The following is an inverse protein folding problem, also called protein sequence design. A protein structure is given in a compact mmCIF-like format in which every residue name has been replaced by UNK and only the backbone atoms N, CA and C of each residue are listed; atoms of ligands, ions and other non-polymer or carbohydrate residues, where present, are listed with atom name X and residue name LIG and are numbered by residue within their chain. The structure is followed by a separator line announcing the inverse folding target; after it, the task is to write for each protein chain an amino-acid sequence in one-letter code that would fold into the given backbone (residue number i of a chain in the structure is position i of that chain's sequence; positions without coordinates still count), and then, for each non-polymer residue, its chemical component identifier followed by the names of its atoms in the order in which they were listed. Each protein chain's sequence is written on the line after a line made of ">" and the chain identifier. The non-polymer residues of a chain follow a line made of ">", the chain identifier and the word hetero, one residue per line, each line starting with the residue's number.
data_IF_897668468316
#
_entry.id   IF_897668468316
#
_cell.length_a   1.000
_cell.length_b   1.000
_cell.length_c   1.000
_cell.angle_alpha   90.00
_cell.angle_beta   90.00
_cell.angle_gamma   90.00
#
_symmetry.space_group_name_H-M   'P 1'
#
loop_
_entity.id
_entity.type
_entity.pdbx_description
1 polymer ?
#
# COMPACT_ATOMS: atom_id res chain seq x y z
N UNK A 1 3.45 8.85 -7.63
CA UNK A 1 2.59 7.79 -6.98
C UNK A 1 1.34 7.72 -6.57
N UNK A 2 0.38 7.30 -7.54
CA UNK A 2 -1.17 7.11 -7.26
C UNK A 2 -1.95 5.99 -6.31
N UNK A 3 -2.01 6.53 -5.35
CA UNK A 3 -2.61 5.72 -3.74
C UNK A 3 -4.25 5.65 -3.96
N UNK A 4 -4.50 4.73 -3.64
CA UNK A 4 -6.29 5.09 -4.45
C UNK A 4 -6.87 4.57 -2.94
N UNK A 5 -8.31 5.44 -2.10
CA UNK A 5 -8.96 4.78 -1.34
C UNK A 5 -9.69 3.54 -1.49
N UNK A 6 -9.19 2.55 -0.18
CA UNK A 6 -9.72 1.47 -0.36
C UNK A 6 -11.11 1.46 0.03
N UNK A 7 -11.97 0.81 -0.29
CA UNK A 7 -13.52 1.22 0.47
C UNK A 7 -14.30 -0.03 0.32
N UNK A 8 -13.55 -1.17 0.11
CA UNK A 8 -13.92 -2.89 0.57
C UNK A 8 -12.80 -3.75 1.09
N UNK A 9 -12.84 -4.21 2.12
CA UNK A 9 -11.59 -5.36 2.21
C UNK A 9 -11.12 -6.33 1.08
N UNK A 10 -11.93 -6.83 0.83
CA UNK A 10 -11.63 -7.70 -0.28
C UNK A 10 -10.94 -7.52 -1.81
N UNK A 11 -10.97 -5.79 -1.51
CA UNK A 11 -9.61 -4.78 -2.61
C UNK A 11 -8.22 -5.13 -2.37
N UNK A 12 -8.14 -5.76 -1.02
CA UNK A 12 -6.86 -5.76 -0.28
C UNK A 12 -6.19 -7.60 -0.46
N UNK A 13 -4.91 -7.51 -1.37
CA UNK A 13 -4.78 -8.62 -1.59
C UNK A 13 -3.37 -8.79 -1.03
N UNK A 14 -2.80 -10.04 -0.77
CA UNK A 14 -1.38 -10.34 -0.84
C UNK A 14 -0.22 -9.96 -1.97
N UNK A 15 0.82 -9.06 -1.32
CA UNK A 15 1.54 -8.04 -2.20
C UNK A 15 1.08 -6.72 -1.97
N UNK A 16 0.07 -6.22 -1.82
CA UNK A 16 -0.71 -5.21 -2.07
C UNK A 16 0.62 -4.03 -1.56
N UNK A 17 1.01 -2.94 -2.60
CA UNK A 17 1.50 -1.81 -1.48
C UNK A 17 0.81 -0.92 -1.00
N UNK A 18 0.56 -0.51 0.11
CA UNK A 18 -0.51 0.62 1.05
C UNK A 18 0.03 1.64 1.19
N UNK A 19 -0.62 2.81 1.59
CA UNK A 19 -0.61 4.11 3.15
C UNK A 19 -1.15 3.93 3.80
N UNK A 20 -1.16 3.91 5.09
CA UNK A 20 -2.36 3.93 6.44
C UNK A 20 -2.16 5.48 6.61
N UNK A 21 -3.39 6.20 6.29
CA UNK A 21 -3.97 7.42 6.43
C UNK A 21 -4.61 7.86 7.43
N UNK A 22 -4.73 8.91 8.16
CA UNK A 22 -5.95 9.10 8.70
C UNK A 22 -7.29 9.26 8.13
N UNK A 23 -7.94 9.28 9.09
CA UNK A 23 -9.62 9.40 7.97
C UNK A 23 -9.86 10.22 7.89
N UNK A 24 -9.87 11.49 8.37
CA UNK A 24 -10.58 13.03 8.46
C UNK A 24 -9.57 13.74 8.45
N UNK A 25 -7.96 13.66 8.73
CA UNK A 25 -6.89 14.33 8.49
C UNK A 25 -6.16 14.27 7.39
N UNK A 26 -5.56 14.54 6.72
CA UNK A 26 -4.46 14.97 5.72
C UNK A 26 -2.93 14.62 6.24
N UNK A 27 -3.18 13.10 6.40
CA UNK A 27 -1.37 12.69 7.41
C UNK A 27 -1.99 11.59 6.80
N UNK A 28 -0.63 10.78 6.94
CA UNK A 28 -0.40 9.71 6.81
C UNK A 28 0.98 8.84 7.54
N UNK A 29 0.70 7.40 7.57
CA UNK A 29 1.45 7.05 9.13
C UNK A 29 2.74 7.32 8.25
N UNK A 30 4.21 7.72 8.73
CA UNK A 30 5.80 7.44 8.57
C UNK A 30 6.35 6.74 9.38
N UNK A 31 7.67 6.79 9.76
CA UNK A 31 8.73 6.14 10.09
C UNK A 31 8.20 6.08 11.86
N UNK A 32 8.92 4.56 12.01
CA UNK A 32 8.78 4.49 13.51
C UNK A 32 9.82 5.40 14.14
N UNK A 33 9.16 5.49 15.44
CA UNK A 33 9.69 6.74 16.53
C UNK A 33 10.54 5.75 17.34
N UNK A 34 11.09 6.46 18.37
CA UNK A 34 11.89 5.39 19.60
C UNK A 34 11.49 5.71 20.55
N UNK A 35 10.01 6.39 20.46
CA UNK A 35 8.92 6.13 21.80
C UNK A 35 7.93 4.90 21.50
N UNK A 36 7.79 4.01 20.36
CA UNK A 36 7.24 2.77 20.34
C UNK A 36 6.08 3.45 19.56
N UNK A 37 6.09 4.44 18.30
CA UNK A 37 4.69 4.65 17.77
C UNK A 37 5.43 5.18 16.62
N UNK A 38 4.60 5.63 15.59
CA UNK A 38 4.58 6.01 14.24
C UNK A 38 4.67 7.33 14.27
N UNK A 39 5.43 7.45 13.30
CA UNK A 39 5.37 9.55 13.00
C UNK A 39 4.38 9.62 12.07
N UNK A 40 3.73 10.96 12.02
CA UNK A 40 2.94 11.08 10.96
C UNK A 40 4.23 11.84 9.68
N UNK A 41 2.97 12.01 8.65
CA UNK A 41 3.96 12.54 7.24
C UNK A 41 2.54 13.36 6.37
N UNK A 42 2.62 14.60 6.30
CA UNK A 42 1.54 15.63 6.05
C UNK A 42 1.44 15.28 4.65
N UNK A 43 0.12 15.20 3.81
CA UNK A 43 -0.11 14.96 2.71
C UNK A 43 -1.72 15.68 2.42
N UNK A 44 -1.68 15.39 0.78
CA UNK A 44 -3.12 16.21 0.53
C UNK A 44 -3.88 14.76 -0.09
N UNK A 45 -5.03 14.76 0.17
CA UNK A 45 -6.24 14.00 -0.17
C UNK A 45 -6.97 14.55 -1.47
N UNK A 46 -7.04 13.89 -3.04
CA UNK A 46 -7.56 14.58 -3.98
C UNK A 46 -8.28 13.41 -4.68
N UNK A 47 -9.56 13.32 -4.88
CA UNK A 47 -10.15 12.31 -5.76
C UNK A 47 -9.99 11.44 -4.94
N UNK A 48 -10.07 11.02 -4.03
CA UNK A 48 -9.47 9.17 -3.60
C UNK A 48 -8.18 9.11 -3.52
N UNK A 49 -7.30 10.32 -3.73
CA UNK A 49 -6.01 9.48 -3.82
C UNK A 49 -5.36 10.41 -3.12
N UNK A 50 -3.97 9.85 -2.63
CA UNK A 50 -2.41 10.43 -1.82
C UNK A 50 -2.25 11.34 -2.49
N UNK A 51 -2.09 12.59 -2.48
CA UNK A 51 -1.03 13.05 -3.04
C UNK A 51 0.15 13.76 -2.01
N UNK A 52 1.51 13.62 -2.13
CA UNK A 52 2.28 13.18 -1.59
C UNK A 52 3.20 15.24 -1.58
N UNK A 53 3.40 15.51 -0.59
CA UNK A 53 3.38 17.24 -0.47
C UNK A 53 5.42 17.24 -0.05
N UNK A 54 5.97 16.99 0.81
CA UNK A 54 7.02 16.99 1.19
C UNK A 54 8.04 15.93 1.66
N UNK A 55 7.43 15.63 2.06
CA UNK A 55 7.64 13.55 2.28
C UNK A 55 6.81 12.55 2.20
N UNK A 56 7.34 11.76 1.92
CA UNK A 56 7.07 10.19 1.76
C UNK A 56 6.60 9.39 2.81
N UNK A 57 5.36 9.06 3.34
CA UNK A 57 4.85 7.75 4.14
C UNK A 57 5.59 6.40 3.81
N UNK A 58 5.27 5.70 5.09
CA UNK A 58 5.95 4.68 4.99
C UNK A 58 5.17 3.58 3.62
N UNK A 59 5.58 3.15 3.02
CA UNK A 59 4.99 2.16 1.96
C UNK A 59 4.89 0.34 2.80
N UNK A 60 3.83 0.02 3.11
CA UNK A 60 3.34 -1.02 3.51
C UNK A 60 3.24 -2.21 2.68
N UNK A 61 3.93 -2.72 2.68
CA UNK A 61 3.29 -4.59 1.81
C UNK A 61 2.17 -5.27 2.55
N UNK A 62 1.38 -5.27 2.08
CA UNK A 62 0.28 -6.30 3.02
C UNK A 62 0.36 -7.81 2.44
N UNK A 63 0.38 -8.31 3.57
CA UNK A 63 0.34 -9.74 3.40
C UNK A 63 -1.01 -10.27 4.20
N UNK A 64 -1.09 -11.70 3.69
CA UNK A 64 -2.37 -12.35 3.64
C UNK A 64 -1.99 -13.95 5.29
N UNK A 65 -2.83 -14.09 6.02
CA UNK A 65 -1.83 -15.15 6.81
C UNK A 65 -3.77 -15.46 7.74
N UNK A 66 -4.35 -16.30 7.38
CA UNK A 66 -5.42 -17.02 7.48
C UNK A 66 -6.91 -16.15 6.62
N UNK A 67 -7.25 -15.25 7.87
CA UNK A 67 -8.47 -14.36 7.37
C UNK A 67 -7.63 -12.93 7.96
N UNK A 68 -6.14 -12.71 8.40
CA UNK A 68 -6.29 -11.89 8.66
C UNK A 68 -4.70 -11.22 7.77
N UNK A 69 -4.77 -9.61 7.35
CA UNK A 69 -3.86 -9.04 7.05
C UNK A 69 -2.38 -8.90 7.88
N UNK A 70 -1.21 -8.73 7.19
CA UNK A 70 -0.15 -8.42 7.77
C UNK A 70 0.42 -6.82 7.30
N UNK A 71 1.11 -6.44 7.76
CA UNK A 71 1.58 -4.88 7.06
C UNK A 71 3.69 -5.12 7.34
N UNK A 72 4.05 -4.79 6.83
CA UNK A 72 5.32 -5.00 6.72
C UNK A 72 6.21 -3.79 5.69
N UNK A 73 7.07 -3.28 6.72
CA UNK A 73 7.87 -1.45 6.32
C UNK A 73 8.73 -2.26 5.55
N UNK A 74 9.29 -3.69 5.24
CA UNK A 74 10.65 -3.53 4.55
C UNK A 74 11.72 -4.22 5.93
N UNK A 75 11.40 -3.65 6.99
CA UNK A 75 12.16 -3.93 8.20
C UNK A 75 11.32 -4.98 9.35
N UNK A 76 10.14 -5.16 8.90
CA UNK A 76 9.45 -6.17 9.55
C UNK A 76 7.90 -5.92 9.93
N UNK A 77 7.03 -6.59 10.77
CA UNK A 77 5.77 -6.75 10.53
C UNK A 77 5.22 -5.55 11.96
N UNK A 78 4.22 -5.02 11.57
CA UNK A 78 3.47 -3.95 12.35
C UNK A 78 2.85 -4.78 13.58
N UNK A 79 2.88 -4.39 14.58
CA UNK A 79 2.23 -5.06 15.17
C UNK A 79 2.06 -4.11 16.97
N UNK A 80 1.11 -4.63 17.59
CA UNK A 80 0.67 -4.21 18.37
C UNK A 80 1.33 -4.38 19.83
N UNK A 81 1.87 -3.62 20.63
CA UNK A 81 3.17 -4.48 21.04
C UNK A 81 2.85 -4.20 22.82
N UNK A 82 1.81 -3.41 23.24
CA UNK A 82 1.53 -3.46 24.62
C UNK A 82 -0.02 -3.91 25.01
N UNK A 83 0.01 -3.64 25.87
CA UNK A 83 -1.48 -4.12 26.84
C UNK A 83 -1.69 -2.63 27.78
N UNK A 84 -0.41 -2.22 28.33
CA UNK A 84 -0.53 -1.01 28.77
C UNK A 84 0.13 0.56 28.49
N UNK A 85 0.34 0.78 26.98
CA UNK A 85 0.79 1.60 26.84
C UNK A 85 -0.04 1.89 25.02
N UNK A 86 -0.03 2.93 24.65
CA UNK A 86 -0.65 2.66 23.35
C UNK A 86 0.76 2.71 22.28
N UNK A 87 1.01 1.75 21.93
CA UNK A 87 2.35 1.81 21.57
C UNK A 87 1.95 0.88 19.97
N UNK A 88 2.61 0.85 19.18
CA UNK A 88 2.69 0.31 17.75
C UNK A 88 3.76 0.38 17.01
N UNK A 89 4.43 -0.67 16.67
CA UNK A 89 6.17 -0.82 16.82
C UNK A 89 6.33 -2.23 15.99
N UNK A 90 7.25 -2.88 15.12
CA UNK A 90 7.70 -3.53 14.32
C UNK A 90 8.44 -4.41 15.09
N UNK A 91 7.93 -5.79 14.81
CA UNK A 91 8.84 -7.12 15.04
C UNK A 91 9.16 -7.73 14.01
N UNK A 92 10.23 -8.39 13.96
CA UNK A 92 11.14 -9.28 12.97
C UNK A 92 10.26 -10.70 12.93
N UNK A 93 9.66 -11.26 13.79
CA UNK A 93 9.11 -12.47 13.70
C UNK A 93 7.43 -12.19 14.01
N UNK A 94 6.35 -12.45 13.23
CA UNK A 94 4.86 -12.30 13.43
C UNK A 94 4.70 -13.19 14.51
N UNK A 95 3.96 -12.65 15.10
CA UNK A 95 2.84 -13.07 16.37
C UNK A 95 1.50 -12.71 15.74
N UNK A 96 0.44 -12.98 17.16
CA UNK A 96 -0.67 -12.33 16.84
C UNK A 96 -1.06 -11.15 16.60
N UNK A 97 -0.18 -10.22 17.49
CA UNK A 97 -0.25 -9.09 17.94
C UNK A 97 -0.26 -8.33 16.47
N UNK A 98 0.74 -8.96 15.65
CA UNK A 98 1.14 -8.15 14.43
C UNK A 98 -0.09 -8.98 12.68
N UNK A 99 -0.87 -9.55 13.38
CA UNK A 99 -1.94 -10.21 12.42
C UNK A 99 -3.18 -9.44 12.59
N UNK A 100 -3.43 -8.88 11.87
CA UNK A 100 -4.66 -7.45 11.94
C UNK A 100 -6.18 -8.13 11.15
N UNK A 101 -7.17 -8.18 11.64
CA UNK A 101 -8.63 -8.01 11.25
C UNK A 101 -8.48 -6.51 10.71
N UNK A 102 -9.24 -6.33 9.57
CA UNK A 102 -9.72 -5.55 9.07
C UNK A 102 -11.06 -5.75 8.50
N UNK A 103 -11.79 -4.77 8.54
CA UNK A 103 -12.87 -4.33 8.57
C UNK A 103 -12.92 -2.54 7.33
N UNK A 104 -13.78 -2.49 6.37
CA UNK A 104 -13.74 -1.05 5.81
C UNK A 104 -15.12 -0.71 5.67
N UNK A 105 -15.75 0.52 5.59
CA UNK A 105 -16.94 0.79 4.86
C UNK A 105 -16.78 1.66 3.63
N UNK A 106 -17.59 1.73 3.35
CA UNK A 106 -18.24 2.27 1.68
C UNK A 106 -17.50 3.43 1.64
N UNK A 107 -17.27 4.22 2.34
CA UNK A 107 -16.93 5.77 2.78
C UNK A 107 -15.28 5.60 2.98
N UNK A 108 -14.65 4.27 2.86
CA UNK A 108 -13.28 3.91 2.79
C UNK A 108 -12.36 3.79 4.45
N UNK A 109 -13.28 4.14 5.70
CA UNK A 109 -13.37 4.04 6.97
C UNK A 109 -12.75 2.64 7.51
N UNK A 110 -11.42 2.28 7.97
CA UNK A 110 -10.87 1.18 8.42
C UNK A 110 -11.29 0.75 9.83
N UNK A 111 -11.51 0.08 10.18
CA UNK A 111 -11.45 -1.00 11.59
C UNK A 111 -10.10 -1.61 11.50
N UNK A 112 -8.86 -1.51 12.34
CA UNK A 112 -7.62 -2.82 11.80
C UNK A 112 -7.46 -2.73 13.86
N UNK A 113 -7.54 -4.19 13.54
CA UNK A 113 -7.55 -4.79 15.08
C UNK A 113 -6.25 -5.76 15.08
N UNK A 114 -5.56 -5.66 15.87
CA UNK A 114 -4.59 -7.17 16.16
C UNK A 114 -5.35 -7.98 16.89
N UNK A 115 -4.81 -9.42 16.34
CA UNK A 115 -5.62 -10.54 16.88
C UNK A 115 -4.70 -11.22 18.53
N UNK A 116 -4.20 -10.60 18.35
CA UNK A 116 -3.15 -11.36 19.88
C UNK A 116 -4.12 -10.34 21.37
N UNK A 117 -3.22 -10.94 21.78
CA UNK A 117 -3.84 -10.57 23.71
C UNK A 117 -3.57 -9.59 24.14
N UNK A 118 -2.93 -8.20 23.77
CA UNK A 118 -2.96 -7.37 24.15
C UNK A 118 -4.32 -6.42 24.07
N UNK A 119 -4.29 -6.02 25.01
CA UNK A 119 -5.42 -4.75 25.27
C UNK A 119 -5.66 -3.34 24.62
N UNK A 120 -4.17 -2.92 23.81
CA UNK A 120 -4.84 -1.86 23.02
C UNK A 120 -3.89 -2.11 21.92
N UNK A 121 -5.12 -2.69 21.04
CA UNK A 121 -5.30 -3.49 19.75
C UNK A 121 -5.56 -2.55 18.44
N UNK A 122 -5.97 -1.30 18.82
CA UNK A 122 -6.84 -0.71 17.73
C UNK A 122 -5.98 0.53 16.97
N UNK A 123 -5.77 -0.15 15.60
CA UNK A 123 -4.81 0.65 15.03
C UNK A 123 -5.44 2.60 15.02
N UNK A 124 -5.07 3.29 15.38
CA UNK A 124 -5.82 4.94 14.96
C UNK A 124 -4.32 5.99 14.96
N UNK A 125 -5.31 7.11 14.33
CA UNK A 125 -4.44 8.51 14.48
C UNK A 125 -4.78 9.33 15.83
N UNK A 126 -3.83 9.74 16.93
CA UNK A 126 -3.99 10.57 17.88
C UNK A 126 -3.94 11.97 17.24
N UNK A 127 -5.09 12.82 16.83
CA UNK A 127 -4.88 14.13 16.48
C UNK A 127 -4.41 15.41 17.56
N UNK A 128 -4.53 14.84 18.86
CA UNK A 128 -4.11 16.03 19.78
C UNK A 128 -2.83 16.69 19.80
N UNK A 129 -2.70 17.92 19.98
CA UNK A 129 -1.63 18.81 19.64
C UNK A 129 -0.57 18.62 20.68
N UNK A 130 0.98 18.22 20.00
CA UNK A 130 2.13 17.73 20.71
C UNK A 130 1.80 16.55 20.89
N UNK A 131 1.04 15.88 20.41
CA UNK A 131 0.59 13.89 20.48
C UNK A 131 0.75 13.57 19.45
N UNK A 132 0.36 13.79 18.33
CA UNK A 132 0.06 13.46 16.60
C UNK A 132 0.93 12.31 16.17
N UNK A 133 0.59 11.04 16.30
CA UNK A 133 0.76 9.81 16.14
C UNK A 133 0.04 8.88 15.69
N UNK A 134 0.75 8.12 15.10
CA UNK A 134 -0.07 6.87 14.84
C UNK A 134 0.16 5.65 15.84
N UNK A 135 -0.48 4.84 16.51
CA UNK A 135 -0.63 3.98 17.82
C UNK A 135 -1.92 2.85 17.26
N UNK A 136 -1.60 2.02 18.47
CA UNK A 136 -2.74 0.87 19.06
C UNK A 136 -3.21 1.78 20.37
N UNK A 137 -4.24 1.65 20.28
CA UNK A 137 -5.06 2.28 21.61
C UNK A 137 -6.55 1.04 22.10
N UNK A 138 -6.57 1.26 23.49
CA UNK A 138 -7.76 0.93 23.92
C UNK A 138 -9.26 1.05 23.38
N UNK A 139 -9.10 2.35 22.83
CA UNK A 139 -10.23 2.95 22.41
C UNK A 139 -10.77 4.38 21.93
N UNK A 140 -11.21 5.21 21.38
CA UNK A 140 -10.71 6.60 21.04
C UNK A 140 -10.01 7.06 19.83
N UNK A 141 -9.64 7.96 20.20
CA UNK A 141 -9.06 8.71 18.86
C UNK A 141 -9.68 8.63 17.22
N UNK A 142 -8.77 8.79 16.32
CA UNK A 142 -9.66 9.00 15.03
C UNK A 142 -9.06 7.57 14.40
N UNK A 143 -10.15 7.29 13.78
CA UNK A 143 -10.02 6.48 12.57
C UNK A 143 -9.13 6.74 11.27
N UNK A 144 -8.65 5.40 10.78
CA UNK A 144 -7.52 5.21 9.28
C UNK A 144 -8.57 4.97 8.36
N UNK A 145 -7.89 5.32 7.17
CA UNK A 145 -7.70 4.40 5.91
C UNK A 145 -7.08 3.85 5.84
N UNK A 146 -7.00 3.00 4.33
CA UNK A 146 -6.15 2.32 3.78
C UNK A 146 -6.21 2.92 2.06
N UNK A 147 -5.11 3.77 1.47
CA UNK A 147 -4.99 3.47 0.41
C UNK A 147 -3.93 2.77 -0.55
N UNK A 148 -4.40 1.97 -1.07
CA UNK A 148 -3.84 0.84 -2.41
C UNK A 148 -2.69 1.50 -3.20
N UNK A 149 -1.60 1.32 -4.03
CA UNK A 149 -1.00 1.49 -4.91
C UNK A 149 -2.06 0.45 -5.87
N UNK A 150 -2.82 1.25 -7.24
CA UNK A 150 -3.59 0.70 -8.43
C UNK A 150 -3.10 -0.66 -8.65
N UNK A 151 -3.49 -1.52 -9.02
CA UNK A 151 -3.15 -2.94 -10.29
C UNK A 151 -3.75 -2.10 -11.10
N UNK A 152 -2.68 -2.05 -12.17
CA UNK A 152 -3.00 -1.74 -13.46
C UNK A 152 -3.63 -2.69 -14.22
N UNK A 153 -4.94 -3.22 -14.54
CA UNK A 153 -5.05 -4.32 -15.25
C UNK A 153 -6.38 -3.71 -16.70
N UNK A 154 -5.31 -4.54 -17.49
CA UNK A 154 -6.39 -4.34 -19.27
C UNK A 154 -6.70 -5.60 -19.52
N UNK A 155 -8.00 -5.55 -20.20
CA UNK A 155 -8.05 -6.62 -21.42
C UNK A 155 -7.85 -6.24 -22.28
N UNK A 156 -7.28 -7.49 -23.25
CA UNK A 156 -6.61 -6.92 -24.68
C UNK A 156 -7.95 -8.08 -25.16
N UNK A 157 -8.37 -7.67 -25.83
CA UNK A 157 -9.86 -8.17 -26.89
C UNK A 157 -9.21 -8.70 -27.77
N UNK A 158 -7.53 -8.48 -28.32
CA UNK A 158 -7.30 -8.81 -29.39
C UNK A 158 -5.80 -9.37 -29.38
N UNK A 159 -5.26 -10.12 -29.93
CA UNK A 159 -3.53 -10.81 -29.86
C UNK A 159 -2.33 -10.22 -30.00
N UNK A 160 -2.82 -8.46 -29.96
CA UNK A 160 -2.35 -7.28 -30.00
C UNK A 160 -2.76 -6.48 -28.64
N UNK A 161 -1.68 -5.55 -28.14
CA UNK A 161 -2.23 -4.42 -27.91
C UNK A 161 -1.00 -3.70 -27.22
N UNK A 162 -0.67 -2.42 -27.01
CA UNK A 162 0.26 -1.55 -26.92
C UNK A 162 -0.08 -1.11 -25.24
N UNK A 163 1.21 -0.99 -24.80
CA UNK A 163 0.99 -0.73 -23.04
C UNK A 163 2.14 0.37 -23.19
N UNK A 164 2.17 1.13 -22.11
CA UNK A 164 3.16 2.18 -22.25
C UNK A 164 2.41 2.91 -20.28
N UNK A 165 3.90 2.63 -19.41
CA UNK A 165 3.04 2.64 -18.01
C UNK A 165 4.20 3.89 -17.32
N UNK A 166 3.17 5.26 -16.69
CA UNK A 166 3.89 5.77 -16.10
C UNK A 166 4.90 5.28 -15.12
N UNK A 167 5.21 4.22 -14.71
CA UNK A 167 5.98 3.54 -13.43
C UNK A 167 6.33 2.24 -14.26
N UNK A 168 7.61 1.85 -13.93
CA UNK A 168 8.52 0.55 -14.40
C UNK A 168 7.38 -0.31 -13.79
N UNK A 169 6.96 -1.45 -14.02
CA UNK A 169 6.09 -2.46 -13.38
C UNK A 169 6.59 -4.15 -14.23
N UNK A 170 5.96 -4.91 -14.09
CA UNK A 170 5.71 -6.24 -14.50
C UNK A 170 4.49 -6.73 -15.09
N UNK A 171 4.69 -7.00 -16.34
CA UNK A 171 3.42 -7.96 -17.03
C UNK A 171 3.59 -9.22 -17.05
N UNK A 172 2.04 -9.49 -16.26
CA UNK A 172 1.82 -10.99 -16.12
C UNK A 172 0.61 -11.73 -16.87
N UNK A 173 0.56 -12.45 -17.65
CA UNK A 173 -0.26 -13.38 -18.21
C UNK A 173 0.20 -13.17 -19.62
N UNK A 174 1.14 -12.35 -20.16
CA UNK A 174 1.29 -12.21 -21.54
C UNK A 174 2.63 -11.94 -21.87
N UNK A 175 3.13 -12.29 -23.01
CA UNK A 175 4.44 -11.71 -23.60
C UNK A 175 4.48 -10.52 -23.90
N UNK A 176 6.15 -9.67 -23.31
CA UNK A 176 6.21 -8.49 -23.85
C UNK A 176 7.15 -8.36 -24.47
N UNK A 177 6.75 -7.28 -25.76
CA UNK A 177 7.61 -7.29 -26.75
C UNK A 177 8.01 -5.47 -26.74
N UNK A 178 9.58 -5.25 -27.18
CA UNK A 178 9.92 -3.49 -27.89
C UNK A 178 9.81 -3.88 -28.98
N UNK A 179 9.64 -2.83 -29.79
CA UNK A 179 10.51 -2.33 -30.82
C UNK A 179 11.81 -2.20 -31.36
N UNK A 180 12.46 -3.43 -31.89
CA UNK A 180 13.83 -3.48 -32.18
C UNK A 180 14.59 -2.89 -33.22
N UNK A 181 13.88 -2.82 -34.45
CA UNK A 181 14.20 -1.76 -35.30
C UNK A 181 12.83 -1.47 -36.30
N UNK A 182 13.17 -0.67 -37.37
CA UNK A 182 12.43 -1.18 -38.84
C UNK A 182 13.34 -0.84 -39.63
N UNK A 183 13.08 -2.12 -40.37
CA UNK A 183 13.75 -2.49 -41.90
C UNK A 183 12.90 -1.83 -42.93
N UNK A 184 13.76 -0.83 -43.40
CA UNK A 184 13.13 0.51 -44.44
C UNK A 184 13.00 -0.83 -45.88
N UNK A 185 14.20 -1.37 -45.86
CA UNK A 185 14.38 -1.95 -47.46
C UNK A 185 12.98 -3.06 -47.58
N UNK A 186 12.47 -4.34 -46.33
CA UNK A 186 11.47 -4.57 -46.09
C UNK A 186 9.89 -4.45 -45.83
N UNK A 187 9.93 -2.92 -45.23
CA UNK A 187 8.48 -2.19 -44.65
C UNK A 187 7.70 -2.96 -43.63
N UNK A 188 8.94 -3.63 -42.74
CA UNK A 188 8.43 -4.15 -41.76
C UNK A 188 9.10 -3.83 -40.25
N UNK A 189 8.46 -3.69 -39.32
CA UNK A 189 8.87 -3.31 -38.10
C UNK A 189 9.08 -4.76 -37.25
N UNK A 190 10.23 -4.96 -36.71
CA UNK A 190 10.78 -6.39 -35.81
C UNK A 190 10.64 -6.01 -34.18
N UNK A 191 10.63 -6.71 -33.40
CA UNK A 191 9.85 -6.84 -32.25
C UNK A 191 11.04 -7.83 -31.17
N UNK A 192 11.48 -7.42 -30.53
CA UNK A 192 12.45 -8.55 -29.41
C UNK A 192 11.33 -8.39 -27.97
N UNK A 193 11.63 -9.70 -27.64
CA UNK A 193 10.58 -10.19 -26.34
C UNK A 193 11.63 -9.77 -25.10
N UNK A 194 10.43 -9.18 -24.47
CA UNK A 194 11.66 -8.88 -22.72
C UNK A 194 10.91 -10.06 -22.06
N UNK A 195 12.06 -10.88 -22.17
CA UNK A 195 11.97 -12.45 -21.57
C UNK A 195 11.46 -12.49 -20.05
N UNK A 196 12.10 -11.42 -19.25
CA UNK A 196 11.66 -11.17 -17.64
C UNK A 196 10.31 -10.64 -17.75
N UNK A 197 9.90 -9.61 -18.80
CA UNK A 197 8.09 -9.38 -18.59
C UNK A 197 8.33 -7.80 -17.61
N UNK A 198 9.57 -7.42 -17.58
CA UNK A 198 9.78 -6.10 -16.59
C UNK A 198 9.70 -4.61 -18.08
N UNK A 199 8.92 -4.09 -16.96
CA UNK A 199 8.67 -2.72 -18.13
C UNK A 199 8.97 -1.41 -17.43
N UNK A 200 9.88 -0.27 -18.45
CA UNK A 200 10.19 0.75 -17.44
C UNK A 200 9.63 1.91 -17.80
N UNK A 201 9.74 2.65 -16.90
CA UNK A 201 8.44 3.66 -17.08
C UNK A 201 8.28 4.41 -18.25
N UNK A 202 7.50 4.62 -19.22
CA UNK A 202 7.19 5.73 -20.23
C UNK A 202 7.97 5.17 -21.52
N UNK A 203 8.24 3.64 -21.29
CA UNK A 203 8.72 2.97 -23.13
C UNK A 203 6.97 1.85 -23.27
N UNK A 204 6.84 2.47 -24.49
CA UNK A 204 5.93 1.90 -25.11
C UNK A 204 6.01 0.34 -24.88
N UNK A 205 5.50 -0.67 -25.17
CA UNK A 205 5.51 -2.25 -25.26
C UNK A 205 4.01 -2.58 -25.91
N UNK A 206 4.64 -3.81 -26.64
CA UNK A 206 3.74 -4.74 -27.30
C UNK A 206 3.04 -5.96 -26.82
#
# INVERSE_FOLDING_TARGET
>A
TDFMLVTDVKQLKDGDQVYIVAADDNVAMGTQNDGNYRNYVEIAKQNNRVVILNATPVEFTVGKVDDNFTFNDGTGYLYASSSSSNNLDTEANLDDNGKWAITIDAEGVASIIAQGTNSRKDMRYNASSGQERFSCYKSGQKAVSIYKRPDYSRNVSGNYATICLPKAGQIIGATLYEIAYYGEASKKIFFDEIVNGEMEAGIPYI
#
